data_IF_472963721460
#
_entry.id   IF_472963721460
#
_cell.length_a   1.000
_cell.length_b   1.000
_cell.length_c   1.000
_cell.angle_alpha   90.00
_cell.angle_beta   90.00
_cell.angle_gamma   90.00
#
_symmetry.space_group_name_H-M   'P 1'
#
loop_
_entity.id
_entity.type
_entity.pdbx_description
1 polymer ?
#
# COMPACT_ATOMS: atom_id res chain seq x y z
N UNK A 1 -4.10 -16.13 6.72
CA UNK A 1 -3.27 -14.76 5.92
C UNK A 1 -3.67 -15.30 4.62
N UNK A 2 -3.79 -14.28 4.08
CA UNK A 2 -4.08 -14.50 2.55
C UNK A 2 -2.29 -14.17 1.95
N UNK A 3 -2.64 -15.09 0.83
CA UNK A 3 -1.15 -14.60 0.07
C UNK A 3 -0.75 -13.61 -0.56
N UNK A 4 -0.03 -12.63 0.10
CA UNK A 4 -0.05 -11.28 -0.56
C UNK A 4 0.82 -10.90 -1.46
N UNK A 5 1.94 -12.29 -1.81
CA UNK A 5 3.44 -11.95 -2.38
C UNK A 5 3.20 -11.96 -4.00
N UNK A 6 1.82 -12.09 -4.56
CA UNK A 6 1.48 -11.88 -5.95
C UNK A 6 1.81 -9.89 -6.23
N UNK A 7 0.74 -9.81 -5.55
CA UNK A 7 0.50 -8.38 -5.60
C UNK A 7 1.40 -7.36 -4.59
N UNK A 8 2.10 -8.01 -3.58
CA UNK A 8 3.46 -7.44 -3.22
C UNK A 8 4.31 -7.11 -4.44
N UNK A 9 4.59 -8.16 -5.42
CA UNK A 9 5.94 -7.91 -6.59
C UNK A 9 5.10 -7.05 -7.48
N UNK A 10 4.00 -7.35 -7.50
CA UNK A 10 3.09 -6.23 -8.55
C UNK A 10 3.35 -4.27 -7.84
N UNK A 11 3.17 -4.32 -6.81
CA UNK A 11 3.65 -2.98 -6.20
C UNK A 11 4.62 -2.77 -6.56
N UNK A 12 5.77 -3.22 -5.79
CA UNK A 12 7.04 -3.04 -5.92
C UNK A 12 7.87 -3.26 -7.29
N UNK A 13 7.62 -4.16 -8.31
CA UNK A 13 7.60 -3.40 -9.85
C UNK A 13 7.43 -2.46 -9.88
N UNK A 14 6.25 -1.91 -10.22
CA UNK A 14 6.04 -0.62 -10.71
C UNK A 14 6.15 0.34 -9.64
N UNK A 15 6.37 0.56 -8.16
CA UNK A 15 7.01 1.46 -7.75
C UNK A 15 8.24 1.82 -7.46
N UNK A 16 9.27 0.71 -7.34
CA UNK A 16 10.54 0.88 -7.06
C UNK A 16 11.13 1.07 -9.00
N UNK A 17 10.62 0.69 -10.02
CA UNK A 17 11.17 0.96 -11.30
C UNK A 17 11.33 1.93 -11.87
N UNK A 18 10.42 3.11 -11.16
CA UNK A 18 11.14 4.68 -11.31
C UNK A 18 11.71 5.39 -10.49
N UNK A 19 12.36 4.86 -10.01
CA UNK A 19 13.51 5.32 -8.34
C UNK A 19 12.24 6.67 -7.54
N UNK A 20 11.07 6.08 -6.95
CA UNK A 20 10.08 7.28 -6.48
C UNK A 20 10.75 6.38 -5.16
N UNK A 21 10.99 7.14 -3.99
CA UNK A 21 10.75 7.08 -2.76
C UNK A 21 9.06 6.82 -2.43
N UNK A 22 8.31 5.86 -2.94
CA UNK A 22 7.28 5.52 -2.42
C UNK A 22 7.03 4.55 -1.18
N UNK A 23 6.53 4.75 0.12
CA UNK A 23 6.44 3.73 0.81
C UNK A 23 4.83 3.44 1.00
N UNK A 24 4.71 1.85 1.19
CA UNK A 24 3.35 1.36 1.14
C UNK A 24 3.24 0.42 2.22
N UNK A 25 2.46 0.94 2.49
CA UNK A 25 1.85 -0.31 4.31
C UNK A 25 0.61 -0.84 3.98
N UNK A 26 0.20 -1.87 4.99
CA UNK A 26 -0.91 -2.83 4.66
C UNK A 26 -1.77 -2.85 5.75
N UNK A 27 -2.84 -2.52 5.62
CA UNK A 27 -3.53 -2.68 7.30
C UNK A 27 -5.02 -3.14 7.23
N UNK A 28 -6.22 -2.80 8.16
CA UNK A 28 -7.46 -3.93 8.08
C UNK A 28 -7.38 -5.03 8.46
N UNK A 29 -8.57 -5.65 7.89
CA UNK A 29 -8.79 -7.49 7.44
C UNK A 29 -7.51 -8.39 7.05
N UNK A 30 -7.35 -7.81 5.79
CA UNK A 30 -6.22 -8.49 5.52
C UNK A 30 -5.04 -8.81 5.91
N UNK A 31 -4.10 -8.27 7.27
CA UNK A 31 -3.54 -8.59 8.42
C UNK A 31 -3.62 -9.89 8.94
N UNK A 32 -5.15 -10.17 9.20
CA UNK A 32 -5.38 -11.12 10.45
C UNK A 32 -6.50 -12.39 10.17
N UNK A 33 -7.09 -11.53 8.89
CA UNK A 33 -7.87 -12.65 7.63
C UNK A 33 -7.54 -13.77 6.83
N UNK A 34 -7.80 -15.05 6.29
CA UNK A 34 -7.46 -15.56 5.40
C UNK A 34 -8.50 -15.27 3.80
N UNK A 35 -9.22 -14.34 3.56
CA UNK A 35 -10.22 -14.57 2.59
C UNK A 35 -10.86 -12.77 3.24
N UNK A 36 -10.04 -12.05 3.39
CA UNK A 36 -10.57 -10.57 3.22
C UNK A 36 -11.22 -10.36 2.46
N UNK A 37 -12.39 -9.51 2.39
CA UNK A 37 -13.42 -9.02 1.07
C UNK A 37 -12.53 -8.09 0.85
N UNK A 38 -11.78 -7.05 0.92
CA UNK A 38 -10.57 -5.96 0.46
C UNK A 38 -9.38 -6.18 0.92
N UNK A 39 -8.18 -5.24 0.37
CA UNK A 39 -7.42 -5.10 0.92
C UNK A 39 -6.73 -3.56 1.02
N UNK A 40 -6.92 -2.89 2.35
CA UNK A 40 -6.14 -1.63 2.28
C UNK A 40 -5.14 -1.62 2.51
N UNK A 41 -4.82 -0.71 1.39
CA UNK A 41 -3.25 -0.31 1.36
C UNK A 41 -2.78 1.37 1.80
N UNK A 42 -2.19 1.90 2.80
CA UNK A 42 -1.84 2.90 2.76
C UNK A 42 -0.22 3.42 1.33
N UNK A 43 -0.42 4.15 0.87
CA UNK A 43 0.59 4.67 0.21
C UNK A 43 1.31 6.25 0.46
N UNK A 44 2.10 6.25 0.94
CA UNK A 44 3.21 7.74 1.35
C UNK A 44 3.49 8.14 0.07
N UNK A 45 3.08 9.23 -0.20
CA UNK A 45 3.81 10.60 -1.32
C UNK A 45 4.23 11.54 -1.20
N UNK A 46 5.39 12.01 -2.10
CA UNK A 46 6.00 13.08 -1.36
C UNK A 46 5.91 14.63 -2.43
N UNK A 47 5.21 14.16 -3.78
CA UNK A 47 4.48 15.71 -4.49
C UNK A 47 3.20 14.96 -5.74
N UNK A 48 2.78 15.51 -5.64
CA UNK A 48 1.41 15.65 -6.56
C UNK A 48 1.84 14.42 -8.28
N UNK A 49 2.74 15.23 -8.69
CA UNK A 49 3.57 14.47 -9.68
C UNK A 49 3.60 12.57 -9.29
N UNK A 50 3.99 12.66 -8.28
CA UNK A 50 4.31 11.07 -7.90
C UNK A 50 3.12 10.77 -7.54
N UNK A 51 2.04 11.13 -6.85
CA UNK A 51 0.65 10.64 -6.63
C UNK A 51 -0.07 10.25 -7.62
N UNK A 52 0.40 11.00 -8.71
CA UNK A 52 -0.51 11.23 -9.72
C UNK A 52 -0.10 9.68 -11.13
N UNK A 53 1.32 9.64 -10.93
CA UNK A 53 1.46 8.48 -11.43
C UNK A 53 1.30 7.01 -10.65
N UNK A 54 1.77 7.13 -9.18
CA UNK A 54 1.25 6.23 -8.28
C UNK A 54 -0.37 5.65 -8.68
N UNK A 55 -1.10 6.45 -9.01
CA UNK A 55 -2.51 6.50 -9.03
C UNK A 55 -2.94 5.49 -10.11
N UNK A 56 -2.48 5.74 -10.99
CA UNK A 56 -2.35 5.50 -12.86
C UNK A 56 -2.08 4.17 -12.56
N UNK A 57 -1.17 3.48 -11.91
CA UNK A 57 -0.15 2.34 -11.94
C UNK A 57 -0.52 1.67 -11.03
N UNK A 58 -1.42 1.79 -9.59
CA UNK A 58 -2.67 0.72 -8.24
C UNK A 58 -3.60 0.49 -9.12
N UNK A 59 -4.06 1.93 -10.18
CA UNK A 59 -5.81 1.34 -10.58
C UNK A 59 -5.59 -0.07 -11.78
N UNK A 60 -4.25 -0.29 -12.21
CA UNK A 60 -4.02 -0.95 -13.21
C UNK A 60 -4.58 -2.88 -12.36
N UNK A 61 -3.59 -2.68 -10.89
CA UNK A 61 -3.44 -3.31 -10.35
C UNK A 61 -5.16 -3.38 -9.19
N UNK A 62 -6.02 -2.53 -8.78
CA UNK A 62 -7.15 -2.67 -8.27
C UNK A 62 -7.91 -3.66 -9.58
N UNK A 63 -8.04 -3.50 -11.07
CA UNK A 63 -8.16 -4.49 -11.86
C UNK A 63 -8.24 -6.02 -11.13
N UNK A 64 -7.20 -5.97 -10.86
CA UNK A 64 -6.96 -8.03 -10.35
C UNK A 64 -7.08 -8.09 -8.53
N UNK A 65 -7.12 -6.90 -8.39
CA UNK A 65 -7.08 -7.32 -6.74
C UNK A 65 -8.61 -6.26 -5.95
N UNK A 66 -9.39 -6.37 -4.92
CA UNK A 66 -10.26 -5.71 -4.43
C UNK A 66 -9.61 -4.38 -3.75
N UNK A 67 -8.57 -3.98 -3.93
CA UNK A 67 -7.75 -2.75 -2.95
C UNK A 67 -8.83 -1.30 -2.41
N UNK A 68 -8.63 -1.17 -1.43
CA UNK A 68 -8.86 -0.09 -1.03
C UNK A 68 -7.90 0.84 -0.20
N UNK A 69 -7.72 2.03 -1.38
CA UNK A 69 -5.73 2.60 -1.56
C UNK A 69 -6.45 4.33 -0.59
N UNK A 70 -5.60 4.47 0.22
CA UNK A 70 -5.59 5.62 0.83
C UNK A 70 -3.85 6.31 0.51
N UNK A 71 -4.20 7.63 -0.07
CA UNK A 71 -3.19 8.37 -0.47
C UNK A 71 -2.95 9.21 0.39
N UNK A 72 -1.95 9.59 0.98
CA UNK A 72 -1.25 10.47 2.79
C UNK A 72 0.41 10.85 1.97
N UNK A 73 0.35 12.20 2.27
CA UNK A 73 1.52 12.93 2.65
C UNK A 73 2.19 12.04 4.08
N UNK A 74 3.47 12.24 4.18
CA UNK A 74 4.00 11.76 5.53
C UNK A 74 3.53 12.55 6.44
N UNK A 75 3.25 14.13 6.15
CA UNK A 75 2.59 14.79 7.64
C UNK A 75 1.33 14.64 7.73
N UNK A 76 0.46 14.37 6.83
CA UNK A 76 -0.92 13.53 6.88
C UNK A 76 -1.01 12.29 7.89
N UNK A 77 0.06 11.56 7.72
CA UNK A 77 0.48 10.36 8.48
C UNK A 77 0.80 10.38 9.94
N UNK A 78 1.64 11.30 9.93
CA UNK A 78 1.63 11.97 11.48
C UNK A 78 0.92 12.60 11.98
N UNK A 79 0.43 13.40 11.70
CA UNK A 79 -0.68 14.04 12.24
C UNK A 79 -1.64 13.64 12.95
N UNK A 80 -2.00 12.48 12.14
CA UNK A 80 -2.91 11.08 12.27
C UNK A 80 -2.49 10.21 13.23
N UNK A 81 -1.33 10.04 13.67
CA UNK A 81 -0.88 8.65 14.26
C UNK A 81 -1.44 7.63 13.19
N UNK A 82 -1.53 7.52 11.75
CA UNK A 82 -2.29 6.76 11.22
C UNK A 82 -1.61 5.31 11.28
N UNK A 83 -0.39 5.19 10.92
CA UNK A 83 0.30 3.83 11.47
C UNK A 83 0.15 3.36 12.83
N UNK A 84 0.22 3.86 13.34
CA UNK A 84 0.08 3.23 14.88
C UNK A 84 -1.29 3.13 15.34
N UNK A 85 -2.47 4.02 14.89
CA UNK A 85 -3.67 3.68 15.29
C UNK A 85 -4.38 2.51 14.51
N UNK A 86 -3.50 2.42 13.07
CA UNK A 86 -4.14 1.28 12.62
C UNK A 86 -3.56 0.17 12.71
N UNK A 87 -2.27 0.14 12.98
CA UNK A 87 -1.35 -1.02 13.11
C UNK A 87 -1.15 -1.20 11.90
N UNK A 88 -1.10 -0.09 10.78
CA UNK A 88 -0.22 -0.62 9.19
C UNK A 88 0.80 -1.05 9.87
N UNK A 89 1.39 -2.22 8.65
CA UNK A 89 2.34 -3.07 8.40
C UNK A 89 3.06 -2.47 7.47
N UNK A 90 4.16 -2.02 7.26
CA UNK A 90 5.37 -1.66 6.04
C UNK A 90 5.24 -2.72 5.15
N UNK A 91 5.23 -3.20 3.88
CA UNK A 91 4.88 -4.20 2.71
C UNK A 91 5.57 -4.81 3.05
N UNK A 92 6.85 -4.15 2.67
CA UNK A 92 8.07 -5.18 3.19
C UNK A 92 8.59 -6.18 3.77
N UNK A 93 8.22 -5.42 5.07
CA UNK A 93 8.17 -6.27 6.63
C UNK A 93 7.05 -7.65 6.16
N UNK A 94 6.43 -7.57 5.57
CA UNK A 94 4.90 -8.79 5.40
C UNK A 94 5.96 -10.13 4.80
N UNK A 95 6.78 -9.72 3.73
CA UNK A 95 7.38 -10.52 2.83
C UNK A 95 8.42 -11.31 3.74
N UNK A 96 8.95 -10.82 4.46
CA UNK A 96 10.46 -11.25 5.19
C UNK A 96 9.86 -12.12 6.82
N UNK A 97 8.59 -12.32 6.51
CA UNK A 97 8.02 -13.12 7.80
C UNK A 97 7.89 -14.63 6.89
#
# INVERSE_FOLDING_TARGET
>A
MVDLHPLFLSLKKVLQQQGLSVEVYIFGSALYERFPNDIDILVIYSTSDELLFIKSQLFQISLDYPLDIYYMTLDEVNELDFINTTKAVHLEAIIKR
#
